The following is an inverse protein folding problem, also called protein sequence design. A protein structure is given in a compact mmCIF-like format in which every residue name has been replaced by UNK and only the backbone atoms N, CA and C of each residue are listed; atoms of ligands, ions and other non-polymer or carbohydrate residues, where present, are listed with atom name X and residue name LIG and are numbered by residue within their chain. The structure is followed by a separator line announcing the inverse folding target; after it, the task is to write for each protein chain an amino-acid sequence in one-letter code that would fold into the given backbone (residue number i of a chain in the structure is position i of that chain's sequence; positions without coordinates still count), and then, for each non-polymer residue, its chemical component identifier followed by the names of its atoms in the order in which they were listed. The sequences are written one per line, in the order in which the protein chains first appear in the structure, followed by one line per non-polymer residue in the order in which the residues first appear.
data_IF_046104531954
#
_entry.id   IF_046104531954
#
_cell.length_a   1.000
_cell.length_b   1.000
_cell.length_c   1.000
_cell.angle_alpha   90.00
_cell.angle_beta   90.00
_cell.angle_gamma   90.00
#
_symmetry.space_group_name_H-M   'P 1'
#
loop_
_entity.id
_entity.type
_entity.pdbx_description
1 polymer ?
#
# COMPACT_ATOMS: atom_id res chain seq x y z
N UNK A 1 30.71 17.12 8.37
CA UNK A 1 30.61 15.52 7.45
C UNK A 1 30.13 14.23 8.81
N UNK A 2 31.01 14.12 8.72
CA UNK A 2 31.02 12.47 9.96
C UNK A 2 29.80 12.47 10.61
N UNK A 3 29.37 13.56 11.27
CA UNK A 3 28.71 13.68 12.75
C UNK A 3 27.33 13.49 11.59
N UNK A 4 26.85 14.58 10.87
CA UNK A 4 26.08 14.88 9.82
C UNK A 4 25.54 13.62 9.05
N UNK A 5 26.32 12.57 8.96
CA UNK A 5 26.28 11.16 7.60
C UNK A 5 25.55 10.10 9.05
N UNK A 6 26.48 10.29 10.24
CA UNK A 6 26.14 9.12 11.40
C UNK A 6 24.87 9.58 11.53
N UNK A 7 24.36 10.64 12.46
CA UNK A 7 22.95 11.09 12.78
C UNK A 7 22.00 11.00 11.74
N UNK A 8 22.01 10.97 10.48
CA UNK A 8 21.29 11.44 9.96
C UNK A 8 20.88 10.07 9.18
N UNK A 9 21.69 9.19 8.68
CA UNK A 9 21.46 7.63 8.71
C UNK A 9 20.97 6.76 9.24
N UNK A 10 21.05 7.05 10.35
CA UNK A 10 20.35 6.31 11.41
C UNK A 10 18.97 6.70 11.92
N UNK A 11 18.66 8.04 11.56
CA UNK A 11 17.48 8.53 11.88
C UNK A 11 16.44 8.07 10.19
N UNK A 12 17.28 7.44 9.49
CA UNK A 12 15.89 6.61 8.51
C UNK A 12 15.99 5.30 8.65
N UNK A 13 16.48 4.60 10.28
CA UNK A 13 16.26 3.12 10.22
C UNK A 13 15.04 2.86 11.12
N UNK A 14 14.79 2.07 11.68
CA UNK A 14 13.39 1.73 12.60
C UNK A 14 14.23 2.62 14.20
N UNK A 15 15.08 1.83 14.92
CA UNK A 15 15.56 2.22 15.66
C UNK A 15 17.42 3.14 15.78
N UNK A 16 17.54 3.66 16.39
CA UNK A 16 19.24 4.53 16.51
C UNK A 16 19.99 3.53 16.46
N UNK A 17 21.29 3.58 17.16
CA UNK A 17 22.39 3.09 17.73
C UNK A 17 21.80 2.68 19.22
N UNK A 18 21.33 3.66 19.85
CA UNK A 18 20.91 3.58 21.37
C UNK A 18 19.40 2.57 21.56
N UNK A 19 19.18 2.23 20.42
CA UNK A 19 17.95 1.38 20.19
C UNK A 19 16.24 2.35 20.85
N UNK A 20 16.53 3.62 20.32
CA UNK A 20 15.26 4.81 20.64
C UNK A 20 14.63 4.97 19.29
N UNK A 21 13.49 5.30 19.33
CA UNK A 21 12.60 5.20 17.81
C UNK A 21 13.20 6.51 17.27
N UNK A 22 13.29 6.31 15.83
CA UNK A 22 13.53 7.45 14.84
C UNK A 22 12.57 7.83 14.75
N UNK A 23 12.62 9.35 13.95
CA UNK A 23 11.81 10.11 12.90
C UNK A 23 11.47 8.80 11.77
N UNK A 24 11.87 8.41 11.14
CA UNK A 24 11.18 7.22 10.67
C UNK A 24 10.55 6.27 10.72
N UNK A 25 10.72 6.02 12.58
CA UNK A 25 9.19 4.98 12.92
C UNK A 25 8.45 6.10 13.69
N UNK A 26 8.29 7.08 14.27
CA UNK A 26 7.54 8.01 14.47
C UNK A 26 6.43 7.97 13.70
N UNK A 27 7.05 8.71 12.00
CA UNK A 27 6.02 9.05 11.19
C UNK A 27 5.62 7.80 10.47
N UNK A 28 6.27 6.95 10.14
CA UNK A 28 5.46 5.46 9.89
C UNK A 28 4.41 5.37 10.86
N UNK A 29 4.45 5.23 11.77
CA UNK A 29 3.54 5.08 13.19
C UNK A 29 2.21 6.19 12.90
N UNK A 30 2.74 7.56 13.09
CA UNK A 30 1.57 8.30 12.47
C UNK A 30 1.00 8.67 11.33
N UNK A 31 1.29 8.04 10.56
CA UNK A 31 0.77 8.11 8.69
C UNK A 31 -0.11 6.68 8.93
N UNK A 32 0.54 5.33 9.35
CA UNK A 32 -0.51 4.00 9.46
C UNK A 32 -1.40 4.09 10.98
N UNK A 33 -1.05 4.64 12.03
CA UNK A 33 -2.52 4.25 13.24
C UNK A 33 -2.97 5.56 13.08
N UNK A 34 -2.58 6.83 12.81
CA UNK A 34 -3.75 7.89 13.10
C UNK A 34 -4.24 8.20 11.77
N UNK A 35 -3.04 8.86 10.93
CA UNK A 35 -4.09 9.64 9.69
C UNK A 35 -4.80 8.11 8.79
N UNK A 36 -3.84 7.22 8.30
CA UNK A 36 -4.92 6.45 7.66
C UNK A 36 -6.19 5.52 8.35
N UNK A 37 -6.48 5.66 9.52
CA UNK A 37 -7.26 5.12 10.36
C UNK A 37 -8.24 5.41 10.53
N UNK A 38 -7.73 7.70 10.48
CA UNK A 38 -9.13 7.97 10.88
C UNK A 38 -9.94 8.68 8.88
N UNK A 39 -9.03 7.99 7.65
CA UNK A 39 -9.84 7.91 6.88
C UNK A 39 -10.84 6.29 6.41
N UNK A 40 -10.09 5.45 7.29
CA UNK A 40 -10.96 4.13 7.66
C UNK A 40 -12.13 4.34 8.36
N UNK A 41 -12.59 5.40 8.78
CA UNK A 41 -13.18 6.15 9.60
C UNK A 41 -14.61 7.27 9.15
N UNK A 42 -13.88 7.23 7.86
CA UNK A 42 -14.50 8.40 7.09
C UNK A 42 -14.32 9.91 6.91
N UNK A 43 -13.17 10.22 8.33
CA UNK A 43 -13.24 11.27 8.64
C UNK A 43 -12.21 12.72 7.49
N UNK A 44 -11.58 11.83 6.63
CA UNK A 44 -10.42 12.04 5.61
C UNK A 44 -10.75 11.28 4.60
N UNK A 45 -10.63 11.82 3.14
CA UNK A 45 -10.35 11.57 1.99
C UNK A 45 -9.50 11.51 1.47
N UNK A 46 -9.50 11.08 -0.09
CA UNK A 46 -7.91 10.82 -0.61
C UNK A 46 -8.52 11.90 -1.92
N UNK A 47 -8.26 13.10 -2.36
CA UNK A 47 -8.71 13.80 -3.48
C UNK A 47 -7.28 13.80 -4.15
N UNK A 48 -7.83 12.99 -5.69
CA UNK A 48 -6.56 12.74 -6.75
C UNK A 48 -6.41 14.13 -7.55
N UNK A 49 -7.21 15.42 -7.38
CA UNK A 49 -7.13 16.75 -8.07
C UNK A 49 -6.18 17.14 -6.69
N UNK A 50 -6.06 17.10 -5.80
CA UNK A 50 -5.34 17.80 -5.16
C UNK A 50 -3.64 16.87 -4.52
N UNK A 51 -3.95 15.67 -5.22
CA UNK A 51 -2.91 14.78 -4.67
C UNK A 51 -2.71 14.84 -3.33
N UNK A 52 -4.01 14.56 -2.38
CA UNK A 52 -3.84 14.70 -1.44
C UNK A 52 -4.74 13.87 -0.64
N UNK A 53 -4.46 13.50 0.85
CA UNK A 53 -5.44 13.38 2.00
C UNK A 53 -5.98 14.69 2.40
N UNK A 54 -7.56 15.18 2.63
CA UNK A 54 -8.09 15.83 3.15
C UNK A 54 -9.21 15.74 4.02
N UNK A 55 -9.52 16.28 4.93
CA UNK A 55 -10.29 16.48 6.19
C UNK A 55 -11.75 16.28 5.64
N UNK A 56 -12.72 16.11 5.91
CA UNK A 56 -13.98 16.05 5.06
C UNK A 56 -15.02 16.91 6.69
N UNK A 57 -14.24 16.45 7.86
CA UNK A 57 -15.13 17.21 8.89
C UNK A 57 -15.15 18.16 8.79
N UNK A 58 -15.90 19.25 9.62
CA UNK A 58 -15.64 20.37 10.03
C UNK A 58 -14.43 20.97 11.00
N UNK A 59 -14.28 21.81 10.74
CA UNK A 59 -12.56 22.19 11.56
C UNK A 59 -13.14 22.09 13.20
N UNK A 60 -12.13 21.69 13.56
CA UNK A 60 -12.03 21.32 15.07
C UNK A 60 -12.79 19.70 15.61
N UNK A 61 -13.10 18.70 14.51
CA UNK A 61 -13.44 17.30 14.92
C UNK A 61 -12.28 16.48 15.15
N UNK A 62 -10.98 17.01 14.24
CA UNK A 62 -9.99 16.35 14.14
C UNK A 62 -8.66 16.96 14.88
N UNK A 63 -7.74 16.56 15.22
CA UNK A 63 -6.72 17.32 15.82
C UNK A 63 -5.64 18.42 14.93
N UNK A 64 -5.91 17.66 13.84
CA UNK A 64 -4.58 18.38 11.97
C UNK A 64 -5.52 18.33 11.15
N UNK A 65 -5.27 19.11 9.94
CA UNK A 65 -5.51 18.57 8.75
C UNK A 65 -5.27 17.72 8.43
N UNK A 66 -5.37 17.33 7.39
CA UNK A 66 -4.78 15.80 7.11
C UNK A 66 -4.21 16.08 5.57
N UNK A 67 -4.58 17.61 4.77
CA UNK A 67 -3.60 18.21 3.41
C UNK A 67 -2.13 18.79 3.95
N UNK A 68 -2.22 19.18 5.09
CA UNK A 68 -0.91 19.73 5.61
C UNK A 68 -0.24 18.60 6.32
N UNK A 69 0.26 17.37 6.19
CA UNK A 69 0.56 16.17 6.11
C UNK A 69 0.92 15.25 5.09
N UNK A 70 -0.07 15.24 4.02
CA UNK A 70 -0.53 14.59 2.88
C UNK A 70 -0.16 15.17 1.51
N UNK A 71 0.09 16.38 1.18
CA UNK A 71 0.37 17.18 -0.02
C UNK A 71 1.79 16.73 -0.72
N UNK A 72 1.74 16.92 -1.64
CA UNK A 72 3.24 16.59 -2.59
C UNK A 72 4.57 17.30 -1.57
N UNK A 73 4.21 18.32 -1.06
CA UNK A 73 5.22 19.17 -0.71
C UNK A 73 5.64 18.37 1.02
N UNK A 74 4.69 17.71 1.62
CA UNK A 74 5.20 17.46 2.68
C UNK A 74 5.58 15.86 2.92
N UNK A 75 4.83 15.53 1.84
CA UNK A 75 5.67 13.98 1.52
C UNK A 75 6.99 14.03 0.81
N UNK A 76 7.09 15.10 0.13
CA UNK A 76 8.85 15.21 -0.64
C UNK A 76 9.71 15.81 0.58
N UNK A 77 8.89 16.64 1.85
CA UNK A 77 9.96 16.98 3.12
C UNK A 77 10.47 15.77 3.91
N UNK A 78 9.26 14.62 3.90
CA UNK A 78 9.49 13.76 4.51
C UNK A 78 10.33 12.81 3.96
N UNK A 79 10.34 12.53 2.44
CA UNK A 79 10.97 11.75 1.52
C UNK A 79 12.56 12.15 1.49
N UNK A 80 12.94 13.81 2.53
CA UNK A 80 14.28 14.11 2.09
C UNK A 80 14.77 13.82 3.62
N UNK A 81 13.76 13.77 4.33
CA UNK A 81 13.61 13.62 5.95
C UNK A 81 14.70 12.10 6.15
N UNK A 82 13.75 11.19 5.43
CA UNK A 82 13.96 9.66 5.87
C UNK A 82 14.30 9.03 4.76
N UNK A 83 14.48 9.49 4.07
CA UNK A 83 15.16 9.15 2.51
C UNK A 83 14.90 7.58 2.35
N UNK A 84 15.55 6.76 1.17
CA UNK A 84 14.93 6.01 0.67
C UNK A 84 14.87 4.46 1.75
N UNK A 85 15.36 4.52 2.61
CA UNK A 85 15.55 3.39 3.76
C UNK A 85 14.51 3.71 4.57
N UNK A 86 14.12 4.92 5.23
CA UNK A 86 12.35 5.04 5.99
C UNK A 86 11.32 4.83 5.06
N UNK A 87 11.45 5.84 3.71
CA UNK A 87 10.41 5.34 2.92
C UNK A 87 9.75 3.84 2.61
N UNK A 88 11.03 2.88 2.57
CA UNK A 88 10.92 1.66 2.27
C UNK A 88 10.39 1.13 3.18
N UNK A 89 10.61 1.65 4.74
CA UNK A 89 10.13 0.92 6.07
C UNK A 89 8.68 1.64 5.89
N UNK A 90 8.29 3.08 5.92
CA UNK A 90 6.84 3.38 5.99
C UNK A 90 5.66 1.67 4.62
N UNK A 91 6.62 2.17 3.41
CA UNK A 91 6.11 0.75 2.53
C UNK A 91 5.87 -0.54 2.14
N UNK A 92 6.32 -1.11 3.89
CA UNK A 92 6.60 -2.32 3.95
C UNK A 92 5.70 -2.33 4.95
N UNK A 93 5.46 -1.20 6.23
CA UNK A 93 4.60 -1.53 6.98
C UNK A 93 3.15 -1.26 6.37
N UNK A 94 3.07 -0.15 5.35
CA UNK A 94 1.50 -0.52 4.98
C UNK A 94 1.46 -1.39 4.38
N UNK A 95 2.24 -2.15 3.59
CA UNK A 95 1.84 -3.24 2.57
C UNK A 95 1.44 -4.43 4.02
N UNK A 96 2.16 -4.55 5.09
CA UNK A 96 1.14 -5.30 6.26
C UNK A 96 0.52 -5.37 6.05
N UNK A 97 0.11 -3.92 7.04
CA UNK A 97 -1.71 -3.62 6.62
C UNK A 97 -2.67 -4.31 5.94
N UNK A 98 -1.69 -4.05 4.55
CA UNK A 98 -3.20 -4.57 3.72
C UNK A 98 -2.88 -6.14 3.50
N UNK A 99 -1.80 -7.01 3.82
CA UNK A 99 -1.93 -7.90 3.59
C UNK A 99 -3.03 -8.30 4.89
N UNK A 100 -2.97 -7.85 5.86
CA UNK A 100 -3.87 -8.12 6.98
C UNK A 100 -5.59 -8.22 6.81
N UNK A 101 -5.99 -7.47 5.56
CA UNK A 101 -6.96 -6.62 5.01
C UNK A 101 -7.46 -7.92 3.90
N UNK A 102 -6.38 -8.56 3.11
CA UNK A 102 -6.66 -9.63 2.46
C UNK A 102 -6.75 -10.59 3.13
N UNK A 103 -6.40 -11.29 4.37
CA UNK A 103 -6.55 -11.92 5.04
C UNK A 103 -7.85 -12.35 5.74
N UNK A 104 -8.54 -11.12 5.55
CA UNK A 104 -9.61 -11.04 6.15
C UNK A 104 -10.84 -10.91 4.74
N UNK A 105 -10.52 -10.82 4.11
CA UNK A 105 -11.37 -10.61 2.69
C UNK A 105 -11.63 -12.24 2.72
N UNK A 106 -9.88 -12.92 2.85
CA UNK A 106 -10.19 -14.14 2.45
C UNK A 106 -11.07 -15.35 3.00
N UNK A 107 -11.27 -14.79 4.46
CA UNK A 107 -12.22 -15.54 5.73
C UNK A 107 -13.53 -15.35 4.94
N UNK A 108 -13.59 -13.74 4.29
CA UNK A 108 -15.23 -13.69 4.01
C UNK A 108 -15.84 -14.45 2.62
N UNK A 109 -14.31 -14.46 1.59
CA UNK A 109 -14.59 -15.56 0.74
C UNK A 109 -14.99 -17.20 0.63
N UNK A 110 -14.14 -17.87 1.58
CA UNK A 110 -14.66 -19.07 2.33
C UNK A 110 -15.82 -19.19 3.01
N UNK A 111 -16.53 -18.01 3.61
CA UNK A 111 -17.84 -18.19 4.43
C UNK A 111 -19.10 -18.40 2.81
N UNK A 112 -18.66 -17.64 1.66
CA UNK A 112 -19.54 -17.59 0.87
C UNK A 112 -19.01 -18.54 -0.34
N UNK A 113 -18.27 -19.29 -0.90
CA UNK A 113 -17.72 -19.97 -1.27
C UNK A 113 -18.71 -20.73 -2.13
N UNK A 114 -19.74 -21.59 -1.89
CA UNK A 114 -20.49 -22.21 -2.83
C UNK A 114 -21.01 -21.29 -3.62
N UNK A 115 -21.84 -20.03 -3.14
CA UNK A 115 -22.98 -18.85 -3.36
C UNK A 115 -21.45 -18.63 -4.70
N UNK A 116 -20.42 -18.04 -4.22
CA UNK A 116 -19.22 -17.22 -5.31
C UNK A 116 -18.79 -18.46 -6.29
N UNK A 117 -19.15 -19.85 -6.43
CA UNK A 117 -18.78 -20.92 -7.74
C UNK A 117 -20.16 -20.58 -8.25
N UNK A 118 -21.05 -20.70 -7.81
CA UNK A 118 -22.54 -20.98 -8.30
C UNK A 118 -22.85 -19.43 -9.44
N UNK A 119 -22.22 -18.26 -8.60
CA UNK A 119 -22.31 -17.31 -9.39
C UNK A 119 -21.22 -17.19 -10.87
N UNK A 120 -19.95 -17.76 -10.30
CA UNK A 120 -18.90 -17.81 -11.60
C UNK A 120 -19.25 -18.64 -12.87
N UNK A 121 -20.26 -19.55 -11.82
CA UNK A 121 -20.78 -20.76 -13.43
C UNK A 121 -21.59 -20.74 -14.06
N UNK A 122 -22.72 -19.54 -13.58
CA UNK A 122 -24.25 -19.53 -14.07
C UNK A 122 -24.37 -17.72 -14.63
N UNK A 123 -23.24 -17.09 -14.93
CA UNK A 123 -22.93 -15.49 -14.92
C UNK A 123 -23.90 -15.37 -16.61
N UNK A 124 -24.09 -16.09 -17.12
CA UNK A 124 -24.80 -16.50 -18.15
C UNK A 124 -26.78 -16.49 -17.51
N UNK A 125 -27.27 -16.73 -16.43
CA UNK A 125 -28.76 -16.78 -16.08
C UNK A 125 -28.84 -16.21 -14.98
N UNK A 126 -29.48 -14.54 -15.64
CA UNK A 126 -29.88 -13.83 -14.94
C UNK A 126 -30.86 -13.94 -13.66
N UNK A 127 -31.86 -14.92 -13.72
CA UNK A 127 -32.49 -15.63 -12.62
C UNK A 127 -32.03 -16.16 -11.28
N UNK A 128 -30.80 -16.92 -11.65
CA UNK A 128 -29.87 -17.89 -10.79
C UNK A 128 -28.96 -16.88 -10.33
N UNK A 129 -28.35 -15.71 -10.76
CA UNK A 129 -27.45 -14.68 -10.23
C UNK A 129 -28.63 -13.60 -9.47
N UNK A 130 -29.59 -13.22 -9.45
CA UNK A 130 -30.55 -12.60 -9.04
C UNK A 130 -30.88 -13.29 -7.46
N UNK A 131 -31.17 -14.60 -7.65
CA UNK A 131 -31.04 -15.78 -6.30
C UNK A 131 -30.41 -15.56 -5.67
N UNK A 132 -28.51 -15.84 -6.38
CA UNK A 132 -27.43 -16.49 -5.41
C UNK A 132 -26.60 -14.86 -4.51
N UNK A 133 -26.88 -13.47 -5.87
CA UNK A 133 -26.45 -12.31 -5.35
C UNK A 133 -27.45 -12.07 -3.79
N UNK A 134 -28.73 -12.81 -3.13
CA UNK A 134 -29.20 -12.40 -2.13
C UNK A 134 -28.66 -12.90 -1.12
N UNK A 135 -27.72 -13.97 -1.38
CA UNK A 135 -27.20 -15.18 -0.47
C UNK A 135 -25.83 -14.60 -0.28
N UNK A 136 -25.43 -13.93 -0.47
CA UNK A 136 -23.83 -13.16 0.01
C UNK A 136 -24.17 -12.33 1.17
N UNK A 137 -23.01 -12.91 1.77
CA UNK A 137 -23.42 -12.40 3.28
C UNK A 137 -22.15 -11.08 3.67
N UNK A 138 -22.31 -10.34 4.33
CA UNK A 138 -21.26 -9.31 4.70
C UNK A 138 -20.44 -8.35 3.39
N UNK A 139 -21.17 -8.39 2.20
CA UNK A 139 -21.12 -7.44 1.06
C UNK A 139 -20.43 -6.40 1.67
N UNK A 140 -21.25 -5.61 2.46
CA UNK A 140 -20.35 -4.01 3.01
C UNK A 140 -19.34 -4.31 3.64
N UNK A 141 -18.73 -5.24 3.86
CA UNK A 141 -17.59 -5.81 5.12
C UNK A 141 -16.45 -5.57 3.62
N UNK A 142 -16.66 -6.62 2.26
CA UNK A 142 -15.74 -6.65 1.12
C UNK A 142 -15.34 -5.32 0.70
N UNK A 143 -16.58 -4.69 0.44
CA UNK A 143 -16.26 -3.12 0.12
C UNK A 143 -15.71 -2.14 0.82
N UNK A 144 -15.77 -2.42 1.94
CA UNK A 144 -14.68 -1.44 3.42
C UNK A 144 -13.59 -2.15 3.26
N UNK A 145 -13.35 -3.57 2.98
CA UNK A 145 -11.96 -3.80 3.27
C UNK A 145 -11.09 -3.52 1.81
N UNK A 146 -11.62 -3.50 0.57
CA UNK A 146 -11.30 -3.28 -0.55
C UNK A 146 -10.69 -1.45 -0.79
N UNK A 147 -11.78 -0.84 0.01
CA UNK A 147 -11.57 0.41 -0.39
C UNK A 147 -10.49 1.05 0.61
N UNK A 148 -10.17 0.46 2.27
CA UNK A 148 -9.33 0.74 3.02
C UNK A 148 -7.72 -0.22 2.23
N UNK A 149 -8.18 -0.65 1.29
CA UNK A 149 -7.07 -1.31 0.52
C UNK A 149 -6.20 -0.13 -0.44
N UNK A 150 -7.86 0.39 -1.39
CA UNK A 150 -7.31 1.21 -2.44
C UNK A 150 -6.40 2.39 -1.36
N UNK A 151 -7.37 3.03 0.02
CA UNK A 151 -6.44 4.51 0.50
C UNK A 151 -5.20 3.93 0.51
N UNK A 152 -5.12 3.05 1.37
CA UNK A 152 -3.28 2.38 1.18
C UNK A 152 -2.55 2.69 0.27
N UNK A 153 -3.00 2.39 -0.93
CA UNK A 153 -2.29 1.81 -1.81
C UNK A 153 -2.31 3.35 -2.70
N UNK A 154 -3.12 4.41 -2.29
CA UNK A 154 -3.36 5.83 -2.99
C UNK A 154 -2.43 6.65 -1.56
N UNK A 155 -2.24 6.36 -0.84
CA UNK A 155 -1.11 7.14 -0.23
C UNK A 155 0.58 7.02 0.04
N UNK A 156 0.66 5.46 -0.65
CA UNK A 156 1.73 4.41 -0.95
C UNK A 156 2.01 5.97 -2.27
N UNK A 157 1.01 5.73 -3.12
CA UNK A 157 1.55 6.22 -4.82
C UNK A 157 2.15 7.41 -4.12
N UNK A 158 1.42 8.19 -3.65
CA UNK A 158 1.48 10.02 -3.73
C UNK A 158 3.58 10.00 -2.59
N UNK A 159 3.75 8.51 -1.78
CA UNK A 159 4.52 8.82 -1.35
C UNK A 159 5.73 8.17 -2.11
N UNK A 160 5.63 7.49 -3.06
CA UNK A 160 6.83 7.16 -3.77
C UNK A 160 7.21 7.97 -5.26
N UNK A 161 5.92 8.55 -5.74
CA UNK A 161 5.78 9.90 -6.58
C UNK A 161 6.87 11.02 -5.63
N UNK A 162 6.54 11.12 -4.91
CA UNK A 162 7.70 12.30 -3.81
C UNK A 162 9.10 11.63 -3.40
N UNK A 163 9.07 10.68 -3.01
CA UNK A 163 10.35 9.97 -2.98
C UNK A 163 11.77 10.24 -4.89
N UNK A 164 10.85 9.83 -5.67
CA UNK A 164 11.14 9.74 -6.90
C UNK A 164 11.53 11.22 -7.31
N UNK A 165 10.87 12.16 -6.80
CA UNK A 165 11.29 13.88 -7.56
C UNK A 165 12.49 14.21 -6.39
N UNK A 166 12.38 13.45 -5.45
CA UNK A 166 13.51 14.11 -4.68
C UNK A 166 14.77 12.99 -4.76
N UNK A 167 14.64 12.13 -5.26
CA UNK A 167 15.83 10.87 -5.45
C UNK A 167 16.42 11.52 -6.99
N UNK A 168 15.42 11.62 -8.00
CA UNK A 168 15.87 12.89 -9.33
C UNK A 168 16.86 13.96 -8.85
N UNK A 169 16.36 14.60 -8.43
CA UNK A 169 17.31 15.81 -7.98
C UNK A 169 18.79 15.89 -7.28
N UNK A 170 18.60 14.62 -6.06
CA UNK A 170 19.73 14.34 -5.04
C UNK A 170 20.93 13.86 -6.05
N UNK A 171 20.29 12.57 -6.26
CA UNK A 171 21.08 11.25 -7.26
C UNK A 171 20.52 11.23 -8.83
N UNK A 172 20.93 11.94 -9.72
CA UNK A 172 20.27 11.85 -10.93
C UNK A 172 20.80 10.81 -12.18
N UNK A 173 21.82 10.46 -11.99
CA UNK A 173 22.87 9.76 -12.02
C UNK A 173 22.25 8.05 -11.70
N UNK A 174 22.26 7.94 -10.33
CA UNK A 174 21.57 6.82 -10.17
C UNK A 174 20.39 6.20 -10.66
N UNK A 175 19.44 7.65 -11.06
CA UNK A 175 17.95 7.02 -11.37
C UNK A 175 17.81 7.05 -12.77
N UNK A 176 18.73 7.30 -13.88
CA UNK A 176 18.94 7.11 -14.92
C UNK A 176 18.86 5.85 -15.55
N UNK A 177 20.18 5.08 -14.74
CA UNK A 177 20.81 3.69 -14.63
C UNK A 177 19.43 3.04 -14.35
N UNK A 178 19.02 3.24 -13.31
CA UNK A 178 17.72 2.39 -12.81
C UNK A 178 16.88 2.30 -13.81
N UNK A 179 16.36 3.66 -14.37
CA UNK A 179 15.64 3.80 -15.29
C UNK A 179 15.64 2.85 -16.61
N UNK A 180 16.92 2.95 -17.10
CA UNK A 180 17.29 2.30 -18.54
C UNK A 180 17.09 0.97 -18.18
N UNK A 181 17.90 0.43 -16.86
CA UNK A 181 17.68 -1.00 -16.49
C UNK A 181 16.21 -1.69 -16.32
N UNK A 182 15.15 -0.78 -15.97
CA UNK A 182 13.72 -0.94 -15.60
C UNK A 182 13.63 -1.15 -17.46
N UNK A 183 13.83 -0.49 -18.16
CA UNK A 183 13.39 -0.47 -19.68
C UNK A 183 13.90 -1.42 -20.86
N UNK A 184 15.10 -2.26 -20.58
CA UNK A 184 15.52 -3.19 -20.94
C UNK A 184 15.83 -4.41 -20.67
N UNK A 185 14.00 -4.47 -19.91
CA UNK A 185 14.04 -5.75 -19.20
C UNK A 185 13.42 -6.87 -20.33
N UNK A 186 13.86 -7.85 -20.80
CA UNK A 186 13.76 -8.68 -21.79
C UNK A 186 13.01 -9.58 -21.53
N UNK A 187 12.40 -10.28 -20.37
CA UNK A 187 11.68 -11.17 -20.08
C UNK A 187 10.75 -11.42 -18.95
N UNK A 188 10.70 -9.85 -18.66
CA UNK A 188 9.74 -10.03 -17.13
C UNK A 188 11.04 -10.60 -15.76
N UNK A 189 10.59 -9.74 -14.92
CA UNK A 189 12.10 -10.12 -14.00
C UNK A 189 11.88 -10.91 -12.80
N UNK A 190 12.63 -12.17 -12.94
CA UNK A 190 11.83 -13.75 -12.26
C UNK A 190 13.16 -13.48 -11.43
N UNK A 191 13.90 -12.62 -10.51
CA UNK A 191 13.93 -12.71 -9.58
C UNK A 191 13.56 -11.64 -8.80
N UNK A 192 12.64 -10.89 -9.20
CA UNK A 192 12.28 -9.69 -8.72
C UNK A 192 13.21 -8.50 -8.53
N UNK A 193 14.16 -8.79 -8.65
CA UNK A 193 15.35 -7.74 -7.99
C UNK A 193 15.42 -6.49 -8.51
N UNK A 194 14.93 -6.50 -9.97
CA UNK A 194 14.96 -5.06 -10.74
C UNK A 194 14.06 -4.23 -10.17
N UNK A 195 13.28 -5.03 -9.89
CA UNK A 195 11.55 -4.51 -9.75
C UNK A 195 11.66 -4.18 -7.69
N UNK A 196 12.18 -4.54 -7.28
CA UNK A 196 12.74 -4.42 -5.87
C UNK A 196 13.82 -3.13 -5.74
N UNK A 197 14.39 -2.77 -7.45
CA UNK A 197 15.17 -1.64 -6.78
C UNK A 197 14.47 -0.35 -7.51
N UNK A 198 13.70 -0.88 -8.30
CA UNK A 198 12.64 0.50 -8.80
C UNK A 198 11.86 0.78 -7.59
N UNK A 199 11.23 -0.04 -7.51
CA UNK A 199 10.82 0.61 -6.03
C UNK A 199 11.04 0.88 -5.06
N UNK A 200 12.59 0.51 -4.37
CA UNK A 200 13.29 1.17 -3.55
C UNK A 200 13.26 2.90 -4.12
N UNK A 201 13.73 2.90 -5.25
CA UNK A 201 13.82 4.17 -5.71
C UNK A 201 12.55 5.21 -6.51
N UNK A 202 11.45 4.89 -6.09
CA UNK A 202 10.15 5.72 -6.03
C UNK A 202 9.62 5.20 -7.84
N UNK A 203 10.46 4.44 -8.24
CA UNK A 203 9.83 4.10 -9.84
C UNK A 203 8.18 2.91 -9.43
N UNK A 204 7.44 3.52 -10.33
CA UNK A 204 6.31 2.27 -10.70
C UNK A 204 6.76 1.40 -11.33
N UNK A 205 6.09 -0.07 -10.73
CA UNK A 205 6.06 -1.24 -11.00
C UNK A 205 4.63 -1.85 -11.56
N UNK A 206 5.20 -2.73 -12.06
CA UNK A 206 3.56 -3.65 -13.19
C UNK A 206 3.00 -4.67 -11.91
N UNK A 207 4.21 -5.08 -11.21
CA UNK A 207 3.74 -5.60 -9.87
C UNK A 207 4.63 -5.30 -8.78
N UNK A 208 4.10 -5.07 -7.84
CA UNK A 208 4.38 -4.11 -7.03
C UNK A 208 5.26 -5.49 -5.96
N UNK A 209 6.45 -5.39 -5.83
CA UNK A 209 7.59 -6.34 -5.10
C UNK A 209 6.99 -6.67 -3.64
N UNK A 210 6.78 -5.16 -2.57
CA UNK A 210 6.49 -5.11 -1.84
C UNK A 210 5.76 -5.50 -1.01
N UNK A 211 4.58 -5.41 -2.33
CA UNK A 211 3.17 -5.66 -1.77
C UNK A 211 3.33 -7.46 -2.31
N UNK A 212 4.04 -8.34 -3.16
CA UNK A 212 4.10 -9.43 -3.28
C UNK A 212 4.41 -10.52 -2.00
N UNK A 213 5.62 -10.12 -1.67
CA UNK A 213 5.99 -9.94 -0.12
C UNK A 213 5.74 -10.09 0.45
N UNK A 214 4.44 -9.17 1.14
CA UNK A 214 4.01 -9.33 1.85
C UNK A 214 2.65 -10.36 2.48
N UNK A 215 2.15 -10.80 0.78
CA UNK A 215 0.92 -11.55 0.56
C UNK A 215 1.47 -12.56 0.63
N UNK A 216 2.75 -12.94 0.20
CA UNK A 216 3.35 -14.37 0.57
C UNK A 216 3.85 -14.86 1.63
N UNK A 217 4.25 -13.98 2.69
CA UNK A 217 4.19 -14.11 4.06
C UNK A 217 3.13 -15.20 5.11
N UNK A 218 1.64 -14.71 4.02
CA UNK A 218 0.72 -15.11 4.72
C UNK A 218 0.40 -16.32 4.04
N UNK A 219 0.81 -17.11 3.05
CA UNK A 219 0.34 -17.93 2.18
C UNK A 219 -0.09 -19.33 3.34
N UNK A 220 -0.80 -20.32 2.72
CA UNK A 220 -1.25 -21.21 3.67
C UNK A 220 -0.64 -22.54 2.74
N UNK A 221 -0.95 -23.57 3.77
CA UNK A 221 -0.05 -24.58 3.35
C UNK A 221 -0.50 -25.25 1.80
N UNK A 222 -1.79 -24.90 1.32
CA UNK A 222 -2.45 -25.53 0.30
C UNK A 222 -2.84 -25.14 -0.34
N UNK A 223 -1.98 -24.85 -1.53
CA UNK A 223 -1.90 -23.75 -2.88
C UNK A 223 -2.67 -23.96 -4.08
N UNK A 224 -3.80 -25.14 -4.07
CA UNK A 224 -4.72 -25.35 -4.84
C UNK A 224 -5.68 -24.46 -4.53
N UNK A 225 -6.34 -24.78 -3.05
CA UNK A 225 -7.61 -23.96 -2.66
C UNK A 225 -7.31 -22.53 -2.45
N UNK A 226 -6.06 -21.97 -2.16
CA UNK A 226 -5.51 -20.73 -2.22
C UNK A 226 -6.12 -19.73 -3.69
N UNK A 227 -5.36 -20.87 -4.50
CA UNK A 227 -5.93 -20.47 -6.10
C UNK A 227 -7.51 -19.50 -6.20
N UNK A 228 -8.18 -20.88 -5.91
CA UNK A 228 -9.64 -20.62 -5.78
C UNK A 228 -10.15 -19.71 -5.25
N UNK A 229 -9.70 -19.69 -3.96
CA UNK A 229 -10.07 -18.55 -2.94
C UNK A 229 -9.79 -17.25 -3.89
N UNK A 230 -8.74 -17.23 -4.19
CA UNK A 230 -8.57 -15.54 -4.96
C UNK A 230 -9.16 -14.93 -6.04
N UNK A 231 -9.65 -16.47 -6.96
CA UNK A 231 -11.07 -16.05 -8.04
C UNK A 231 -11.78 -15.69 -7.59
N UNK A 232 -12.21 -16.32 -6.67
CA UNK A 232 -13.70 -16.30 -5.96
C UNK A 232 -13.77 -14.93 -5.38
N UNK A 233 -12.79 -14.35 -5.04
CA UNK A 233 -12.31 -12.94 -4.79
C UNK A 233 -13.02 -11.95 -5.52
N UNK A 234 -12.58 -12.37 -6.77
CA UNK A 234 -12.55 -11.35 -7.59
C UNK A 234 -14.57 -11.43 -8.59
N UNK A 235 -15.06 -12.31 -7.92
CA UNK A 235 -16.21 -12.55 -8.66
C UNK A 235 -17.20 -12.02 -6.87
N UNK A 236 -16.69 -11.77 -6.06
CA UNK A 236 -17.32 -10.90 -4.75
C UNK A 236 -17.04 -9.42 -4.38
N UNK A 237 -16.30 -9.09 -5.49
CA UNK A 237 -16.12 -7.50 -5.89
C UNK A 237 -16.89 -7.29 -6.96
#
# INVERSE_FOLDING_TARGET
TRVFNNCLLQQTQNMDSHGEKTIASLYTQWYSEILLRRVSAGSICFSMNQKAFVSLTAEGAISFNAEEYSDINELRALAELIGPYGMKYLSETLMWHIASQVQELKKLVVQNKEVLQMLRTNFDKPEIMREQFKRLQHVDNVLQRMTIIGVILSFRQIAQESLLDVLERRIPFLISSIKDFQQQLPSGDPMRVISEMCSAAGLPCKVDPTLASALRQHKAELEEEEHLIVCLLMVFI
#
